data_IF_275627999882
#
_entry.id   IF_275627999882
#
_cell.length_a   1.000
_cell.length_b   1.000
_cell.length_c   1.000
_cell.angle_alpha   90.00
_cell.angle_beta   90.00
_cell.angle_gamma   90.00
#
_symmetry.space_group_name_H-M   'P 1'
#
loop_
_entity.id
_entity.type
_entity.pdbx_description
1 polymer ?
#
# COMPACT_ATOMS: atom_id res chain seq x y z
N UNK A 1 5.85 11.12 13.64
CA UNK A 1 5.10 11.83 12.96
C UNK A 1 5.45 11.03 11.42
N UNK A 2 6.31 10.70 10.67
CA UNK A 2 6.11 10.66 9.49
C UNK A 2 6.60 9.39 9.09
N UNK A 3 6.50 8.24 10.23
CA UNK A 3 6.50 7.10 9.75
C UNK A 3 5.23 6.04 10.00
N UNK A 4 4.54 6.99 11.07
CA UNK A 4 2.89 7.06 11.25
C UNK A 4 1.94 7.12 9.98
N UNK A 5 2.59 8.13 9.21
CA UNK A 5 1.75 9.05 7.98
C UNK A 5 1.99 7.75 7.27
N UNK A 6 3.00 7.16 6.55
CA UNK A 6 3.53 6.28 5.96
C UNK A 6 2.74 4.86 5.95
N UNK A 7 2.73 4.42 7.26
CA UNK A 7 1.62 3.28 7.26
C UNK A 7 0.54 3.54 7.36
N UNK A 8 -0.21 4.52 7.86
CA UNK A 8 -1.60 4.88 7.54
C UNK A 8 -1.79 4.87 6.35
N UNK A 9 -1.32 6.04 5.03
CA UNK A 9 -1.16 5.96 3.97
C UNK A 9 -1.34 4.22 2.89
N UNK A 10 -0.86 3.49 3.69
CA UNK A 10 -0.50 2.06 2.89
C UNK A 10 -1.69 1.31 3.25
N UNK A 11 -2.04 1.49 4.97
CA UNK A 11 -2.96 0.73 4.98
C UNK A 11 -4.90 1.12 4.37
N UNK A 12 -4.59 2.41 4.31
CA UNK A 12 -5.79 3.16 3.49
C UNK A 12 -6.35 3.09 2.52
N UNK A 13 -4.77 2.36 1.74
CA UNK A 13 -4.59 2.66 0.11
C UNK A 13 -4.86 0.38 -0.33
N UNK A 14 -5.89 0.34 -1.21
CA UNK A 14 -6.26 -1.03 -1.24
C UNK A 14 -5.24 -1.27 -2.25
N UNK A 15 -4.69 -0.90 -3.56
CA UNK A 15 -3.98 -0.83 -4.36
C UNK A 15 -2.65 -1.39 -3.36
N UNK A 16 -1.88 -0.73 -2.44
CA UNK A 16 -0.40 -1.11 -2.20
C UNK A 16 -0.81 -1.96 -0.91
N UNK A 17 -2.37 -2.22 -0.49
CA UNK A 17 -2.14 -3.10 0.71
C UNK A 17 -2.70 -4.48 0.36
N UNK A 18 -3.00 -5.04 -0.90
CA UNK A 18 -3.06 -5.96 -1.84
C UNK A 18 -1.81 -6.41 -2.29
N UNK A 19 -0.99 -5.55 -2.72
CA UNK A 19 -0.11 -6.03 -3.17
C UNK A 19 0.73 -6.39 -1.96
N UNK A 20 0.70 -5.96 -0.69
CA UNK A 20 1.54 -6.45 0.69
C UNK A 20 0.90 -7.79 0.74
N UNK A 21 -0.07 -7.77 0.98
CA UNK A 21 -0.62 -9.25 1.30
C UNK A 21 -0.36 -10.32 0.23
N UNK A 22 -0.46 -9.81 -1.24
CA UNK A 22 0.15 -11.15 -2.14
C UNK A 22 1.62 -11.20 -1.95
N UNK A 23 2.49 -10.06 -1.56
CA UNK A 23 3.59 -10.21 -1.56
C UNK A 23 4.21 -11.15 -0.14
N UNK A 24 3.47 -10.86 0.66
CA UNK A 24 3.68 -12.13 1.73
C UNK A 24 3.05 -13.31 1.25
N UNK A 25 2.05 -13.60 1.01
CA UNK A 25 1.72 -15.12 0.72
C UNK A 25 2.70 -15.59 -0.27
N UNK A 26 3.03 -14.60 -1.43
CA UNK A 26 3.79 -15.13 -2.18
C UNK A 26 5.33 -16.02 -1.74
N UNK A 27 5.79 -14.81 -0.69
CA UNK A 27 7.14 -15.05 -0.09
C UNK A 27 6.68 -16.29 0.75
N UNK A 28 5.71 -16.60 1.25
CA UNK A 28 5.38 -17.62 2.59
C UNK A 28 5.57 -19.36 1.54
N UNK A 29 5.38 -19.21 0.86
CA UNK A 29 4.72 -20.09 -0.43
C UNK A 29 6.07 -20.56 -1.29
N UNK A 30 6.92 -19.46 -1.76
CA UNK A 30 8.26 -19.35 -2.49
C UNK A 30 9.37 -20.23 -1.79
N UNK A 31 9.42 -19.65 -0.16
CA UNK A 31 10.30 -20.21 0.24
C UNK A 31 10.93 -21.29 1.13
N UNK A 32 9.65 -22.26 0.74
CA UNK A 32 9.69 -23.90 0.93
C UNK A 32 10.83 -24.36 -0.52
N UNK A 33 10.95 -23.56 -1.53
CA UNK A 33 11.78 -24.00 -2.30
C UNK A 33 13.28 -23.64 -1.86
N UNK A 34 13.44 -22.70 -1.91
CA UNK A 34 14.49 -22.38 -0.93
C UNK A 34 15.04 -22.65 0.30
N UNK A 35 14.11 -22.57 1.10
CA UNK A 35 14.14 -23.00 2.80
C UNK A 35 14.90 -24.80 2.38
N UNK A 36 13.89 -25.47 1.61
CA UNK A 36 14.48 -26.76 1.38
C UNK A 36 15.03 -27.32 0.24
N UNK A 37 15.93 -26.68 -0.31
CA UNK A 37 16.97 -26.77 -1.03
C UNK A 37 18.01 -27.77 -1.25
N UNK A 38 18.29 -27.36 0.34
CA UNK A 38 19.55 -28.67 0.90
C UNK A 38 19.19 -30.20 0.73
N UNK A 39 17.68 -30.52 1.39
CA UNK A 39 16.96 -31.61 1.09
C UNK A 39 16.70 -32.22 -0.17
N UNK A 40 16.18 -30.63 -0.71
CA UNK A 40 15.71 -31.76 -2.25
C UNK A 40 17.60 -32.25 -3.05
N UNK A 41 18.47 -31.42 -2.80
CA UNK A 41 19.11 -32.15 -3.23
C UNK A 41 19.80 -33.18 -3.08
N UNK A 42 20.14 -33.71 -1.15
CA UNK A 42 20.46 -34.64 -0.90
C UNK A 42 19.62 -36.17 -1.02
N UNK A 43 18.10 -35.84 -0.50
CA UNK A 43 16.96 -36.74 -0.16
C UNK A 43 16.42 -36.92 -1.56
N UNK A 44 16.25 -36.19 -2.19
CA UNK A 44 15.52 -36.29 -3.43
C UNK A 44 15.98 -36.43 -4.79
N UNK A 45 17.45 -36.10 -5.11
CA UNK A 45 18.62 -35.69 -6.01
C UNK A 45 19.17 -37.05 -5.88
N UNK A 46 19.83 -37.49 -4.28
CA UNK A 46 20.77 -38.53 -4.01
C UNK A 46 21.97 -38.21 -4.31
N UNK A 47 22.25 -36.73 -4.25
CA UNK A 47 23.43 -35.76 -4.50
C UNK A 47 24.37 -35.06 -3.25
N UNK A 48 25.54 -34.51 -3.51
CA UNK A 48 26.44 -34.30 -2.37
C UNK A 48 25.95 -32.27 -2.52
N UNK A 49 27.14 -31.83 -1.60
CA UNK A 49 26.88 -30.04 -1.92
C UNK A 49 27.40 -29.62 -3.05
N UNK A 50 27.59 -30.38 -4.45
CA UNK A 50 28.27 -29.61 -5.69
C UNK A 50 26.84 -29.80 -6.09
N UNK A 51 25.99 -30.61 -6.39
CA UNK A 51 24.79 -30.59 -6.82
C UNK A 51 23.31 -29.62 -6.16
N UNK A 52 23.73 -29.50 -4.57
CA UNK A 52 23.22 -28.33 -4.10
C UNK A 52 23.51 -27.29 -4.75
N UNK A 53 24.63 -26.77 -5.14
CA UNK A 53 25.55 -25.61 -5.47
C UNK A 53 24.98 -25.44 -7.12
N UNK A 54 24.81 -26.63 -7.69
CA UNK A 54 24.39 -26.78 -9.12
C UNK A 54 23.02 -26.25 -9.20
N UNK A 55 21.94 -26.60 -7.87
CA UNK A 55 20.70 -26.62 -7.87
C UNK A 55 20.47 -24.77 -8.23
N UNK A 56 21.48 -24.19 -6.58
CA UNK A 56 21.36 -22.77 -6.42
C UNK A 56 21.81 -21.79 -8.10
N UNK A 57 22.99 -22.56 -8.37
CA UNK A 57 23.26 -21.52 -9.43
C UNK A 57 22.13 -21.55 -10.72
N UNK A 58 21.56 -22.72 -10.66
CA UNK A 58 20.69 -22.80 -12.13
C UNK A 58 19.20 -22.33 -11.73
N UNK A 59 18.89 -21.78 -10.15
CA UNK A 59 17.85 -21.33 -9.45
C UNK A 59 18.64 -19.36 -10.05
N UNK A 60 19.96 -19.20 -9.55
CA UNK A 60 20.46 -18.01 -9.60
C UNK A 60 20.45 -17.32 -11.60
N UNK A 61 20.84 -18.44 -12.64
CA UNK A 61 20.82 -18.61 -13.72
C UNK A 61 19.04 -17.95 -14.31
N UNK A 62 18.56 -18.50 -13.45
CA UNK A 62 16.74 -18.52 -14.59
C UNK A 62 16.90 -16.80 -13.76
N UNK A 63 17.22 -16.78 -12.63
CA UNK A 63 16.99 -14.93 -12.03
C UNK A 63 17.27 -14.10 -13.07
N UNK A 64 18.46 -13.98 -13.42
CA UNK A 64 19.33 -13.40 -13.92
C UNK A 64 18.62 -13.23 -15.83
N UNK A 65 17.88 -14.59 -16.33
CA UNK A 65 17.06 -14.82 -17.59
C UNK A 65 15.98 -13.74 -17.53
N UNK A 66 15.38 -14.03 -15.93
CA UNK A 66 14.22 -13.76 -15.60
C UNK A 66 14.08 -11.75 -16.01
N UNK A 67 15.40 -11.41 -15.12
CA UNK A 67 15.39 -9.59 -15.25
C UNK A 67 15.92 -9.34 -16.38
N UNK A 68 16.10 -10.22 -17.55
CA UNK A 68 16.40 -9.55 -19.06
C UNK A 68 15.22 -9.21 -19.48
N UNK A 69 14.32 -10.09 -19.73
CA UNK A 69 13.27 -10.66 -20.39
C UNK A 69 12.14 -9.30 -19.84
N UNK A 70 12.08 -8.76 -18.12
CA UNK A 70 11.55 -8.58 -17.55
C UNK A 70 10.69 -7.20 -18.17
N UNK A 71 11.76 -6.38 -18.66
CA UNK A 71 11.38 -5.14 -19.55
C UNK A 71 10.37 -5.17 -20.60
N UNK A 72 10.78 -6.36 -21.49
CA UNK A 72 9.70 -6.85 -22.80
C UNK A 72 8.74 -7.73 -22.53
N UNK A 73 8.19 -8.26 -21.36
CA UNK A 73 7.05 -8.45 -20.87
C UNK A 73 6.39 -7.60 -20.00
N UNK A 74 7.00 -6.65 -19.82
CA UNK A 74 5.86 -5.46 -19.29
C UNK A 74 5.55 -4.25 -20.36
N UNK A 75 5.99 -4.73 -21.97
CA UNK A 75 5.53 -3.72 -22.71
C UNK A 75 4.76 -4.65 -23.20
N UNK A 76 4.55 -5.93 -23.27
CA UNK A 76 3.54 -6.40 -23.50
C UNK A 76 2.15 -6.85 -23.13
N UNK A 77 2.54 -7.28 -21.86
CA UNK A 77 1.05 -8.01 -20.47
C UNK A 77 1.26 -6.91 -19.62
N UNK A 78 0.28 -6.83 -19.20
CA UNK A 78 -0.17 -6.50 -17.70
C UNK A 78 0.85 -7.11 -16.85
N UNK A 79 1.00 -5.85 -15.77
CA UNK A 79 1.68 -6.12 -14.35
C UNK A 79 0.71 -7.65 -13.87
N UNK A 80 -0.30 -7.75 -13.97
CA UNK A 80 -1.05 -8.86 -13.20
C UNK A 80 -1.05 -10.06 -13.89
N UNK A 81 -0.89 -9.62 -15.39
CA UNK A 81 -0.80 -11.00 -16.17
C UNK A 81 0.59 -11.40 -15.65
N UNK A 82 1.92 -10.82 -16.18
CA UNK A 82 3.03 -10.80 -15.64
C UNK A 82 3.34 -11.91 -14.48
N UNK A 83 2.35 -11.27 -13.31
CA UNK A 83 2.60 -12.02 -12.04
C UNK A 83 1.81 -13.49 -12.14
N UNK A 84 0.43 -13.18 -12.79
CA UNK A 84 -0.54 -14.30 -12.81
C UNK A 84 0.49 -15.38 -13.24
N UNK A 85 0.98 -15.40 -14.45
CA UNK A 85 2.01 -16.29 -15.80
C UNK A 85 3.46 -16.44 -14.71
N UNK A 86 3.69 -15.71 -14.32
CA UNK A 86 5.11 -15.80 -13.59
C UNK A 86 4.64 -17.06 -12.50
N UNK A 87 3.84 -16.43 -11.38
CA UNK A 87 3.70 -17.34 -9.87
C UNK A 87 3.01 -18.74 -10.45
N UNK A 88 2.11 -19.09 -11.70
CA UNK A 88 1.65 -20.58 -12.29
C UNK A 88 2.96 -21.45 -12.70
N UNK A 89 3.62 -21.14 -13.74
CA UNK A 89 5.33 -21.38 -13.76
C UNK A 89 6.14 -21.57 -12.63
N UNK A 90 6.54 -20.32 -11.21
CA UNK A 90 6.83 -20.84 -10.24
C UNK A 90 6.19 -22.02 -9.76
N UNK A 91 4.93 -22.18 -9.78
CA UNK A 91 4.33 -23.57 -8.54
C UNK A 91 4.58 -24.78 -9.59
N UNK A 92 4.66 -24.65 -11.09
CA UNK A 92 4.44 -25.84 -11.62
C UNK A 92 5.75 -25.95 -11.29
N UNK A 93 6.91 -25.61 -11.35
CA UNK A 93 8.21 -25.80 -11.53
C UNK A 93 8.66 -26.14 -9.78
N UNK A 94 7.73 -25.84 -9.21
CA UNK A 94 7.96 -26.47 -7.35
C UNK A 94 7.42 -28.11 -7.82
N UNK A 95 6.08 -28.06 -8.14
CA UNK A 95 5.41 -29.12 -8.54
C UNK A 95 6.50 -30.21 -8.99
N UNK A 96 7.03 -29.89 -9.89
CA UNK A 96 8.26 -31.01 -10.67
C UNK A 96 9.15 -31.09 -9.85
N UNK A 97 10.01 -30.10 -9.06
CA UNK A 97 10.84 -30.67 -7.80
C UNK A 97 10.52 -31.45 -6.85
N UNK A 98 9.42 -31.39 -6.57
CA UNK A 98 8.52 -32.34 -5.47
C UNK A 98 8.74 -33.73 -6.05
N UNK A 99 8.46 -34.00 -7.11
CA UNK A 99 8.68 -35.45 -7.57
C UNK A 99 9.53 -35.94 -8.63
N UNK A 100 10.54 -34.70 -8.93
CA UNK A 100 11.51 -35.32 -9.96
C UNK A 100 13.17 -36.04 -8.82
N UNK A 101 13.29 -36.80 -9.56
CA UNK A 101 14.27 -38.19 -8.88
C UNK A 101 15.73 -37.72 -9.48
N UNK A 102 15.57 -36.58 -10.90
CA UNK A 102 16.47 -36.27 -12.09
C UNK A 102 17.39 -35.49 -11.96
N UNK A 103 18.72 -35.22 -11.24
CA UNK A 103 19.30 -33.36 -11.59
C UNK A 103 19.32 -32.50 -12.63
N UNK A 104 19.41 -33.32 -13.85
CA UNK A 104 19.06 -32.18 -15.06
C UNK A 104 17.18 -31.43 -15.14
N UNK A 105 16.28 -32.30 -14.69
CA UNK A 105 15.20 -31.81 -14.79
C UNK A 105 14.93 -31.00 -13.48
N UNK A 106 15.75 -31.03 -12.33
CA UNK A 106 15.72 -30.31 -11.02
C UNK A 106 16.02 -28.95 -11.66
N UNK A 107 16.95 -29.26 -12.07
CA UNK A 107 18.03 -27.63 -12.73
C UNK A 107 16.86 -27.16 -13.60
N UNK A 108 16.17 -27.49 -14.48
CA UNK A 108 15.19 -26.93 -15.58
C UNK A 108 14.31 -26.31 -14.38
N UNK A 109 13.79 -26.82 -13.48
CA UNK A 109 12.98 -26.66 -12.51
C UNK A 109 13.09 -25.41 -11.94
N UNK A 110 14.26 -25.35 -11.93
CA UNK A 110 15.09 -24.08 -10.69
C UNK A 110 15.32 -22.81 -11.35
N UNK A 111 15.53 -23.00 -12.43
CA UNK A 111 15.60 -21.54 -14.04
C UNK A 111 14.51 -21.20 -13.88
N UNK A 112 13.41 -22.03 -14.23
CA UNK A 112 11.97 -21.45 -14.34
C UNK A 112 11.77 -20.86 -12.34
N UNK A 113 12.05 -21.33 -11.53
CA UNK A 113 12.00 -20.89 -10.64
C UNK A 113 12.54 -19.32 -10.34
N UNK A 114 13.99 -19.63 -10.40
CA UNK A 114 14.46 -18.26 -10.57
C UNK A 114 14.09 -16.81 -11.76
N UNK A 115 13.59 -17.48 -12.60
CA UNK A 115 12.68 -16.53 -13.41
C UNK A 115 11.18 -16.04 -12.61
N UNK A 116 10.99 -16.62 -12.44
CA UNK A 116 9.57 -16.55 -11.98
C UNK A 116 9.67 -15.53 -10.80
N UNK A 117 10.40 -16.45 -9.60
CA UNK A 117 10.95 -14.82 -8.42
C UNK A 117 11.20 -13.94 -8.55
N UNK A 118 12.25 -13.43 -9.76
CA UNK A 118 12.56 -12.27 -10.37
C UNK A 118 11.16 -11.59 -10.88
N UNK A 119 10.61 -11.73 -11.55
CA UNK A 119 9.60 -11.13 -12.55
C UNK A 119 8.65 -11.18 -11.17
N UNK A 120 8.01 -11.92 -10.32
CA UNK A 120 6.71 -11.73 -9.78
C UNK A 120 7.26 -10.05 -8.47
N UNK A 121 8.59 -10.42 -8.26
CA UNK A 121 9.52 -9.19 -6.77
C UNK A 121 9.20 -8.05 -7.63
N UNK A 122 9.88 -7.99 -9.14
CA UNK A 122 10.17 -6.74 -9.50
C UNK A 122 9.04 -6.16 -9.92
N UNK A 123 7.41 -7.15 -10.37
CA UNK A 123 6.23 -6.78 -10.72
C UNK A 123 5.61 -5.67 -9.33
N UNK A 124 6.01 -6.72 -8.43
CA UNK A 124 5.38 -6.09 -7.26
C UNK A 124 6.05 -4.46 -6.71
N UNK A 125 6.84 -4.93 -7.22
CA UNK A 125 7.96 -3.44 -6.47
C UNK A 125 7.52 -2.22 -7.21
N UNK A 126 7.89 -2.57 -8.33
CA UNK A 126 6.77 -1.79 -9.43
C UNK A 126 5.91 -1.28 -9.51
N UNK A 127 5.14 -1.95 -9.00
CA UNK A 127 3.36 -1.92 -8.56
C UNK A 127 3.50 -0.96 -7.67
N UNK A 128 3.66 -1.25 -6.14
CA UNK A 128 4.14 -0.14 -4.92
C UNK A 128 4.54 1.03 -5.61
N UNK A 129 5.86 0.66 -6.10
CA UNK A 129 6.69 2.24 -6.25
C UNK A 129 5.25 3.28 -7.34
N UNK A 130 4.95 2.82 -8.06
CA UNK A 130 3.53 3.55 -8.71
C UNK A 130 2.55 3.99 -8.96
N UNK A 131 2.39 3.39 -7.13
CA UNK A 131 0.71 3.37 -6.49
C UNK A 131 0.90 4.33 -5.49
N UNK A 132 2.13 4.94 -4.93
CA UNK A 132 2.55 5.37 -3.98
C UNK A 132 3.37 6.76 -4.72
N UNK A 133 2.77 8.18 -3.96
CA UNK A 133 3.14 8.97 -4.20
C UNK A 133 4.87 9.53 -3.57
N UNK A 134 5.55 10.55 -4.10
CA UNK A 134 6.88 10.27 -4.14
C UNK A 134 7.14 10.65 -2.40
N UNK A 135 6.62 11.27 -1.65
CA UNK A 135 6.66 11.47 -0.61
C UNK A 135 6.79 10.19 0.79
N UNK A 136 5.68 9.43 0.15
CA UNK A 136 5.53 7.95 0.99
C UNK A 136 5.87 6.75 0.37
N UNK A 137 6.72 6.71 -1.00
CA UNK A 137 7.08 5.84 -1.75
C UNK A 137 8.50 4.57 -1.06
N UNK A 138 9.25 5.53 -0.42
CA UNK A 138 10.33 4.68 0.26
C UNK A 138 10.20 3.92 1.57
N UNK A 139 8.84 4.83 2.23
CA UNK A 139 7.95 3.84 2.86
C UNK A 139 6.94 2.84 2.70
N UNK A 140 6.26 3.10 1.72
CA UNK A 140 5.32 1.72 1.18
C UNK A 140 5.94 0.84 0.40
N UNK A 141 7.58 1.19 0.11
CA UNK A 141 8.13 -0.09 -0.22
C UNK A 141 8.92 -0.76 0.67
N UNK A 142 9.59 -0.47 1.93
CA UNK A 142 9.85 -0.50 3.23
C UNK A 142 9.20 -1.73 3.71
N UNK A 143 7.61 -1.10 3.86
CA UNK A 143 6.65 -2.11 3.96
C UNK A 143 6.39 -3.01 2.96
N UNK A 144 6.62 -3.36 2.17
CA UNK A 144 6.15 -4.29 0.96
C UNK A 144 7.61 -4.93 1.18
N UNK A 145 8.64 -4.66 1.61
CA UNK A 145 10.25 -5.62 1.63
C UNK A 145 9.72 -6.37 3.12
N UNK A 146 9.31 -5.73 4.49
CA UNK A 146 8.82 -6.19 5.35
C UNK A 146 7.89 -6.87 5.27
N UNK A 147 6.77 -7.40 4.59
CA UNK A 147 6.15 -8.07 4.45
C UNK A 147 6.36 -9.26 3.22
N UNK A 148 7.23 -9.31 1.98
CA UNK A 148 7.73 -10.27 1.64
C UNK A 148 8.43 -11.28 3.33
N UNK A 149 9.82 -10.48 3.29
CA UNK A 149 10.40 -11.38 4.36
C UNK A 149 9.79 -12.06 5.85
N UNK A 150 8.87 -11.73 6.02
CA UNK A 150 7.98 -11.71 6.98
C UNK A 150 7.22 -13.53 6.25
N UNK A 151 6.88 -12.96 5.25
CA UNK A 151 6.44 -14.33 4.44
C UNK A 151 7.21 -15.36 4.43
N UNK A 152 8.35 -15.06 4.00
CA UNK A 152 9.62 -15.79 3.92
C UNK A 152 10.28 -16.47 4.84
N UNK A 153 10.24 -15.63 6.29
CA UNK A 153 10.63 -15.99 7.53
C UNK A 153 9.75 -17.25 8.09
N UNK A 154 8.25 -16.86 8.22
CA UNK A 154 6.71 -17.43 8.41
C UNK A 154 6.85 -18.78 7.83
N UNK A 155 6.81 -18.60 6.09
CA UNK A 155 6.87 -19.54 5.50
C UNK A 155 8.35 -21.10 5.45
N UNK A 156 9.84 -20.74 5.78
CA UNK A 156 10.58 -21.23 6.47
C UNK A 156 10.24 -22.27 7.19
N UNK A 157 10.13 -21.40 8.07
CA UNK A 157 9.92 -22.04 9.24
C UNK A 157 8.52 -23.37 9.33
N UNK A 158 7.66 -22.96 8.80
CA UNK A 158 6.06 -23.16 8.02
C UNK A 158 6.93 -24.86 7.68
N UNK A 159 7.49 -24.65 6.63
CA UNK A 159 8.23 -25.72 5.71
C UNK A 159 9.13 -26.70 6.61
N UNK A 160 9.91 -25.84 7.28
CA UNK A 160 10.97 -26.91 7.66
C UNK A 160 10.09 -28.33 9.04
N UNK A 161 8.73 -27.61 9.89
CA UNK A 161 7.81 -28.23 10.97
C UNK A 161 7.16 -29.13 9.55
N UNK A 162 6.39 -29.17 8.85
CA UNK A 162 5.69 -29.69 7.44
C UNK A 162 6.88 -30.99 7.21
N UNK A 163 7.86 -30.55 7.02
CA UNK A 163 8.78 -31.55 5.81
C UNK A 163 9.43 -32.47 7.23
N UNK A 164 9.33 -32.34 8.57
CA UNK A 164 9.52 -32.99 9.39
C UNK A 164 8.51 -34.15 9.61
N UNK A 165 7.29 -33.54 10.09
CA UNK A 165 6.02 -34.26 10.09
C UNK A 165 5.44 -35.35 8.94
N UNK A 166 5.62 -34.21 7.70
CA UNK A 166 4.81 -34.95 6.57
C UNK A 166 6.11 -35.31 5.43
N UNK A 167 6.72 -35.03 5.53
CA UNK A 167 8.06 -35.09 4.22
C UNK A 167 8.30 -34.63 3.18
N UNK A 168 9.27 -34.41 2.68
CA UNK A 168 9.68 -33.40 1.80
C UNK A 168 8.48 -32.88 0.87
N UNK A 169 8.34 -34.11 -0.07
CA UNK A 169 6.94 -34.17 -1.46
C UNK A 169 6.27 -33.82 -1.18
N UNK A 170 5.59 -33.62 0.05
CA UNK A 170 4.01 -33.12 0.89
C UNK A 170 4.61 -32.02 0.81
N UNK A 171 5.75 -31.17 1.55
CA UNK A 171 5.40 -30.02 2.26
C UNK A 171 5.87 -29.10 0.56
N UNK A 172 6.48 -29.28 -0.64
CA UNK A 172 6.97 -28.62 -1.49
C UNK A 172 5.47 -28.79 -2.04
N UNK A 173 4.52 -30.08 -2.22
CA UNK A 173 2.99 -29.72 -3.31
C UNK A 173 2.01 -29.38 -2.08
N UNK A 174 2.51 -28.61 -0.81
CA UNK A 174 1.36 -27.92 0.15
C UNK A 174 1.90 -26.36 -0.46
N UNK A 175 3.24 -26.23 -0.36
CA UNK A 175 3.32 -25.12 -0.95
C UNK A 175 2.98 -24.51 -2.63
N UNK A 176 2.80 -25.65 -3.41
CA UNK A 176 2.55 -25.30 -4.69
C UNK A 176 0.66 -24.81 -4.01
N UNK A 177 -0.12 -25.27 -3.71
CA UNK A 177 -1.20 -24.41 -2.97
C UNK A 177 -1.20 -23.02 -2.81
N UNK A 178 -0.26 -22.76 -1.90
CA UNK A 178 -0.20 -21.69 -1.39
C UNK A 178 0.34 -20.45 -2.56
N UNK A 179 1.01 -20.86 -3.71
CA UNK A 179 1.47 -20.41 -4.63
C UNK A 179 0.22 -19.89 -5.66
N UNK A 180 -0.69 -20.90 -5.88
CA UNK A 180 -1.44 -21.11 -6.94
C UNK A 180 -2.76 -20.07 -6.04
N UNK A 181 -2.80 -20.12 -5.06
CA UNK A 181 -3.49 -19.26 -4.30
C UNK A 181 -3.47 -17.49 -4.23
N UNK A 182 -1.96 -17.43 -4.27
CA UNK A 182 -1.35 -15.83 -4.54
C UNK A 182 -1.94 -15.62 -6.28
N UNK A 183 -1.92 -16.63 -7.06
CA UNK A 183 -2.47 -16.15 -8.34
C UNK A 183 -3.83 -16.31 -8.43
N UNK A 184 -4.62 -17.08 -7.18
CA UNK A 184 -5.80 -16.45 -7.52
C UNK A 184 -6.51 -15.29 -6.67
N UNK A 185 -5.59 -14.79 -6.02
CA UNK A 185 -5.91 -13.54 -4.90
C UNK A 185 -6.10 -12.59 -6.66
N UNK A 186 -5.31 -12.33 -7.20
CA UNK A 186 -5.66 -11.61 -8.67
C UNK A 186 -6.85 -11.81 -9.14
N UNK A 187 -7.43 -12.55 -9.10
CA UNK A 187 -8.42 -12.83 -9.83
C UNK A 187 -9.64 -11.69 -9.01
N UNK A 188 -9.08 -11.82 -7.57
CA UNK A 188 -10.53 -10.73 -7.00
C UNK A 188 -9.62 -9.63 -6.54
N UNK A 189 -8.40 -9.16 -7.08
CA UNK A 189 -7.78 -7.86 -6.25
C UNK A 189 -6.62 -7.52 -7.63
N UNK A 190 -7.01 -7.49 -8.40
CA UNK A 190 -5.93 -7.28 -9.99
C UNK A 190 -5.13 -5.85 -9.58
N UNK A 191 -3.79 -5.70 -10.05
CA UNK A 191 -2.59 -5.26 -9.65
C UNK A 191 -3.11 -3.80 -10.87
N UNK A 192 -2.77 -2.53 -10.20
CA UNK A 192 -3.03 -1.49 -10.98
C UNK A 192 -1.83 -1.42 -12.35
N UNK A 193 -2.57 -0.97 -13.39
CA UNK A 193 -1.19 -1.13 -14.20
C UNK A 193 -0.39 0.21 -14.24
N UNK A 194 1.18 0.41 -14.94
CA UNK A 194 1.60 1.54 -14.55
C UNK A 194 1.23 2.72 -15.86
N UNK A 195 0.64 3.76 -14.75
CA UNK A 195 0.05 4.66 -15.24
C UNK A 195 -1.37 5.36 -15.00
N UNK A 196 -2.08 3.86 -14.97
CA UNK A 196 -3.38 3.93 -14.33
C UNK A 196 -3.99 4.99 -12.94
N UNK A 197 -2.85 5.32 -12.06
CA UNK A 197 -2.83 5.70 -10.90
C UNK A 197 -2.23 7.45 -11.58
N UNK A 198 -3.20 8.41 -11.66
CA UNK A 198 -2.65 9.50 -11.47
C UNK A 198 -2.10 10.17 -10.21
N UNK A 199 -0.71 9.93 -10.01
CA UNK A 199 0.00 10.45 -8.81
C UNK A 199 0.57 11.61 -8.67
N UNK A 200 0.30 12.54 -9.50
CA UNK A 200 1.28 13.74 -9.69
C UNK A 200 0.37 14.73 -8.90
N UNK A 201 1.76 15.25 -8.45
CA UNK A 201 0.69 16.42 -7.06
C UNK A 201 0.32 17.71 -8.07
N UNK A 202 -0.85 17.80 -7.31
CA UNK A 202 -1.71 18.88 -8.00
C UNK A 202 -0.73 19.92 -7.33
N UNK A 203 -0.58 21.41 -7.96
CA UNK A 203 0.52 23.00 -7.78
C UNK A 203 -0.94 23.27 -7.72
N UNK A 204 -1.88 23.22 -7.80
CA UNK A 204 -3.15 23.63 -7.51
C UNK A 204 -4.02 24.70 -6.63
N UNK A 205 -3.03 23.76 -5.35
CA UNK A 205 -3.33 24.50 -4.26
C UNK A 205 -2.72 25.69 -3.78
N UNK A 206 -3.13 26.98 -3.71
CA UNK A 206 -2.24 27.86 -3.02
C UNK A 206 -2.58 28.53 -1.70
N UNK A 207 -1.64 28.76 -0.61
CA UNK A 207 -1.63 28.92 0.61
C UNK A 207 -2.45 29.92 0.64
N UNK A 208 -4.01 29.94 1.67
CA UNK A 208 -4.63 31.22 2.22
C UNK A 208 -3.92 32.04 2.71
N UNK A 209 -4.62 33.10 2.10
CA UNK A 209 -3.85 34.41 3.27
C UNK A 209 -4.77 34.47 4.53
N UNK A 210 -4.19 34.50 5.67
CA UNK A 210 -4.80 34.65 7.06
C UNK A 210 -4.22 36.10 7.76
N UNK A 211 -5.41 36.17 8.48
CA UNK A 211 -4.97 37.77 9.24
C UNK A 211 -4.73 37.50 10.50
N UNK A 212 -4.62 36.41 10.86
CA UNK A 212 -4.13 35.89 12.18
C UNK A 212 -3.01 35.71 12.09
N UNK A 213 -1.63 35.90 13.22
CA UNK A 213 -0.78 35.34 13.08
C UNK A 213 -0.05 34.12 13.85
N UNK A 214 0.08 33.03 12.86
CA UNK A 214 0.28 31.78 13.76
C UNK A 214 1.18 30.98 13.34
N UNK A 215 1.73 30.12 13.96
CA UNK A 215 2.85 29.79 13.91
C UNK A 215 3.21 28.30 13.14
N UNK A 216 3.29 27.63 12.74
CA UNK A 216 3.42 26.64 11.83
C UNK A 216 3.27 25.21 12.08
N UNK A 217 3.15 25.25 13.73
CA UNK A 217 3.06 24.47 14.90
C UNK A 217 1.61 24.33 16.16
N UNK A 218 0.90 25.74 15.46
CA UNK A 218 -0.06 26.19 16.19
C UNK A 218 -1.85 25.29 15.44
N UNK A 219 -2.08 24.78 16.51
CA UNK A 219 -3.23 23.77 15.87
C UNK A 219 -4.49 23.23 17.38
N UNK A 220 -5.41 22.48 17.25
CA UNK A 220 -5.58 22.08 16.17
C UNK A 220 -6.35 23.14 15.12
N UNK A 221 -6.46 22.85 13.47
CA UNK A 221 -7.03 23.81 12.43
C UNK A 221 -7.97 22.88 12.02
N UNK A 222 -9.43 23.26 12.76
CA UNK A 222 -11.06 23.53 12.52
C UNK A 222 -11.21 23.68 10.64
N UNK A 223 -11.34 22.72 9.91
CA UNK A 223 -11.66 23.21 7.97
C UNK A 223 -13.06 22.86 8.06
N UNK A 224 -14.11 23.52 7.82
CA UNK A 224 -15.65 23.28 7.51
C UNK A 224 -15.82 23.53 6.20
N UNK A 225 -16.30 23.05 5.40
CA UNK A 225 -16.52 23.19 3.56
C UNK A 225 -18.06 23.24 3.94
N UNK A 226 -18.52 24.06 3.06
CA UNK A 226 -20.14 24.20 3.25
C UNK A 226 -20.51 23.69 1.57
N UNK A 227 -21.52 23.10 1.49
CA UNK A 227 -22.06 22.44 0.24
C UNK A 227 -23.42 22.73 0.49
N UNK A 228 -24.01 23.35 -1.17
CA UNK A 228 -25.68 23.05 -1.05
C UNK A 228 -25.73 22.34 -2.00
N UNK A 229 -26.58 21.23 -1.86
CA UNK A 229 -26.85 20.45 -2.93
C UNK A 229 -28.19 19.81 -2.93
N UNK A 230 -28.64 19.53 -4.15
CA UNK A 230 -30.50 19.55 -4.27
C UNK A 230 -30.25 17.54 -3.91
N UNK A 231 -32.16 18.04 -3.62
CA UNK A 231 -31.88 16.50 -3.11
C UNK A 231 -32.22 15.55 -3.55
N UNK A 232 -32.13 15.81 -5.05
CA UNK A 232 -31.75 14.49 -6.23
C UNK A 232 -30.34 14.31 -6.08
N UNK A 233 -29.30 14.98 -5.98
CA UNK A 233 -28.29 14.54 -6.22
C UNK A 233 -27.45 14.23 -4.60
N UNK A 234 -28.21 13.97 -3.36
CA UNK A 234 -27.70 13.38 -2.13
C UNK A 234 -27.19 12.12 -2.12
N UNK A 235 -27.67 11.39 -2.89
CA UNK A 235 -27.02 9.64 -2.92
C UNK A 235 -25.72 9.89 -4.12
N UNK A 236 -25.41 10.52 -4.70
CA UNK A 236 -24.57 10.77 -5.36
C UNK A 236 -23.14 11.54 -4.51
N UNK A 237 -23.93 12.42 -3.89
CA UNK A 237 -23.35 13.59 -3.02
C UNK A 237 -22.11 12.44 -2.46
N UNK A 238 -23.17 11.83 -1.62
CA UNK A 238 -23.10 10.79 0.18
C UNK A 238 -21.92 10.08 -0.42
N UNK A 239 -22.18 9.14 -1.70
CA UNK A 239 -20.91 8.49 -2.81
C UNK A 239 -19.60 9.05 -2.56
N UNK A 240 -19.72 9.97 -3.41
CA UNK A 240 -18.59 11.14 -3.35
C UNK A 240 -17.46 11.43 -2.25
N UNK A 241 -18.56 11.80 -1.13
CA UNK A 241 -18.38 12.17 0.16
C UNK A 241 -18.09 11.30 0.73
N UNK A 242 -17.68 9.81 0.50
CA UNK A 242 -17.09 8.96 1.43
C UNK A 242 -16.00 8.35 0.70
N UNK A 243 -15.48 8.71 -0.33
CA UNK A 243 -14.54 8.72 -1.42
C UNK A 243 -13.82 9.75 -0.66
N UNK A 244 -14.04 10.74 -0.51
CA UNK A 244 -13.43 12.05 0.46
C UNK A 244 -12.94 12.08 1.14
N UNK A 245 -13.63 11.50 1.85
CA UNK A 245 -13.85 10.53 3.84
C UNK A 245 -12.24 10.18 3.95
N UNK A 246 -12.05 9.36 3.55
CA UNK A 246 -10.63 8.34 2.85
C UNK A 246 -9.73 9.15 2.20
N UNK A 247 -9.94 9.71 1.68
CA UNK A 247 -9.21 10.98 0.86
C UNK A 247 -8.55 11.37 2.19
N UNK A 248 -9.20 12.33 2.85
CA UNK A 248 -8.48 13.42 3.87
C UNK A 248 -7.78 11.90 5.19
N UNK A 249 -8.88 11.10 5.35
CA UNK A 249 -8.37 10.41 6.66
C UNK A 249 -6.86 9.78 6.23
N UNK A 250 -7.05 9.05 4.98
CA UNK A 250 -4.83 8.69 4.41
C UNK A 250 -4.74 9.80 4.76
N UNK A 251 -4.84 11.34 4.00
CA UNK A 251 -3.91 12.29 4.36
C UNK A 251 -3.77 13.13 5.75
N UNK A 252 -4.33 12.49 6.31
CA UNK A 252 -4.03 13.03 8.19
C UNK A 252 -5.17 13.72 9.16
N UNK A 253 -6.11 14.32 7.46
CA UNK A 253 -7.30 14.74 8.74
C UNK A 253 -7.93 13.85 10.07
N UNK A 254 -8.06 14.18 10.48
CA UNK A 254 -8.75 13.75 12.41
C UNK A 254 -10.15 14.29 12.39
N UNK A 255 -10.95 13.86 13.21
CA UNK A 255 -12.62 13.85 13.43
C UNK A 255 -13.40 14.45 12.17
N UNK A 256 -13.20 13.88 11.56
CA UNK A 256 -13.56 13.90 10.01
C UNK A 256 -15.18 13.39 10.15
N UNK A 257 -16.04 14.87 9.90
CA UNK A 257 -17.76 14.37 9.72
C UNK A 257 -18.47 15.04 8.50
N UNK A 258 -19.33 14.85 8.23
CA UNK A 258 -20.29 15.49 7.32
C UNK A 258 -21.96 15.79 8.15
N UNK A 259 -21.96 16.74 8.04
CA UNK A 259 -23.32 17.23 9.14
C UNK A 259 -24.16 18.02 7.93
N UNK A 260 -25.66 17.77 7.87
CA UNK A 260 -26.16 18.26 7.35
C UNK A 260 -26.92 19.47 8.22
N UNK A 261 -27.30 20.39 7.84
CA UNK A 261 -28.00 21.24 8.45
C UNK A 261 -29.54 21.54 8.45
N UNK A 262 -29.96 21.30 9.70
CA UNK A 262 -31.71 21.02 10.17
C UNK A 262 -33.00 22.16 9.81
N UNK A 263 -32.20 23.16 9.55
CA UNK A 263 -32.67 24.40 9.52
C UNK A 263 -32.90 24.67 7.70
N UNK A 264 -31.52 24.30 7.12
CA UNK A 264 -31.70 24.53 5.69
C UNK A 264 -31.20 22.97 5.03
N UNK A 265 -31.67 22.52 4.62
CA UNK A 265 -32.01 21.00 4.03
C UNK A 265 -30.99 20.56 2.80
N UNK A 266 -30.74 21.68 2.62
CA UNK A 266 -29.95 21.76 1.19
C UNK A 266 -28.18 21.98 1.52
N UNK A 267 -28.14 22.21 2.93
CA UNK A 267 -26.91 22.78 3.35
C UNK A 267 -26.43 21.33 4.19
N UNK A 268 -25.35 20.88 3.76
CA UNK A 268 -24.19 20.32 3.95
C UNK A 268 -22.70 20.99 4.07
N UNK A 269 -22.55 20.50 5.35
CA UNK A 269 -21.04 20.92 6.58
C UNK A 269 -20.02 19.60 6.31
N UNK A 270 -18.48 19.73 5.59
CA UNK A 270 -17.79 19.01 5.90
C UNK A 270 -17.19 19.37 6.55
N UNK A 271 -16.52 18.83 8.33
CA UNK A 271 -15.82 18.82 8.97
C UNK A 271 -14.86 18.03 8.85
N UNK A 272 -13.46 18.73 9.43
CA UNK A 272 -12.29 18.07 10.19
C UNK A 272 -11.57 18.65 10.44
N UNK A 273 -10.98 17.97 11.32
CA UNK A 273 -9.37 19.02 11.86
C UNK A 273 -7.96 18.31 11.58
N UNK A 274 -6.76 19.29 11.55
CA UNK A 274 -5.60 18.84 11.33
C UNK A 274 -5.02 19.55 12.76
N UNK A 275 -3.68 18.16 12.96
CA UNK A 275 -3.28 18.75 14.14
C UNK A 275 -2.18 19.60 13.72
N UNK A 276 -2.02 20.64 12.94
CA UNK A 276 -1.59 21.58 13.01
C UNK A 276 -1.25 22.57 12.11
N UNK A 277 -0.84 23.67 11.72
CA UNK A 277 -1.03 24.44 10.74
C UNK A 277 -0.25 23.91 9.57
N UNK A 278 1.00 23.32 9.92
CA UNK A 278 1.83 22.70 8.85
C UNK A 278 1.19 21.47 8.38
N UNK A 279 0.66 20.53 8.98
CA UNK A 279 -0.07 19.48 9.15
C UNK A 279 -1.06 19.94 7.87
N UNK A 280 -2.12 21.02 8.09
CA UNK A 280 -3.30 21.18 6.92
C UNK A 280 -2.53 21.94 5.65
N UNK A 281 -1.21 22.78 5.83
CA UNK A 281 -0.43 22.69 4.60
C UNK A 281 -0.25 21.73 3.85
N UNK A 282 0.73 20.50 4.27
CA UNK A 282 1.00 19.23 3.68
C UNK A 282 0.31 18.81 3.14
N UNK A 283 -1.14 18.06 3.67
CA UNK A 283 -2.30 17.77 3.65
C UNK A 283 -3.14 18.21 2.18
N UNK A 284 -3.02 19.52 2.17
CA UNK A 284 -3.05 20.30 1.08
C UNK A 284 -2.37 20.36 -0.55
N UNK A 285 -0.98 20.19 -0.29
CA UNK A 285 0.16 19.66 -0.78
C UNK A 285 0.26 18.31 -1.77
N UNK A 286 -0.81 17.80 -0.91
CA UNK A 286 -0.43 16.11 -1.26
C UNK A 286 -1.52 15.95 -2.22
N UNK A 287 -2.51 16.41 -2.51
CA UNK A 287 -3.54 16.27 -3.25
C UNK A 287 -3.26 15.72 -4.90
N UNK A 288 -3.17 14.64 -4.93
CA UNK A 288 -3.39 13.90 -6.46
C UNK A 288 -3.96 14.22 -7.71
N UNK A 289 -3.93 14.01 -8.52
CA UNK A 289 -4.48 14.13 -9.97
C UNK A 289 -6.25 13.36 -9.68
N UNK A 290 -6.01 12.17 -9.72
CA UNK A 290 -7.14 11.01 -9.09
C UNK A 290 -8.07 11.62 -7.95
N UNK A 291 -7.06 12.67 -6.88
CA UNK A 291 -7.84 12.85 -5.83
C UNK A 291 -8.48 13.85 -6.04
N UNK A 292 -7.97 14.89 -7.30
CA UNK A 292 -8.98 15.67 -7.71
C UNK A 292 -9.75 15.95 -8.69
N UNK A 293 -10.38 14.39 -9.34
CA UNK A 293 -11.42 14.05 -10.03
C UNK A 293 -12.85 13.69 -8.80
N UNK A 294 -12.55 13.60 -7.55
CA UNK A 294 -13.41 13.58 -6.58
C UNK A 294 -13.95 14.91 -6.00
N UNK A 295 -13.32 15.98 -6.10
CA UNK A 295 -12.93 17.29 -5.85
C UNK A 295 -14.35 17.52 -7.03
N UNK A 296 -13.62 17.28 -8.39
CA UNK A 296 -14.54 18.27 -9.10
C UNK A 296 -15.49 17.53 -9.54
N UNK A 297 -16.19 16.22 -9.03
CA UNK A 297 -17.38 15.62 -9.43
C UNK A 297 -18.08 16.03 -8.14
N UNK A 298 -17.46 16.40 -6.67
CA UNK A 298 -18.54 17.15 -5.53
C UNK A 298 -18.72 18.71 -5.98
N UNK A 299 -17.61 19.37 -6.78
CA UNK A 299 -18.09 21.24 -6.66
C UNK A 299 -18.94 20.86 -7.89
N UNK A 300 -19.04 20.32 -8.71
CA UNK A 300 -20.34 20.23 -10.05
C UNK A 300 -22.04 19.59 -9.39
N UNK A 301 -21.79 18.91 -8.05
CA UNK A 301 -23.15 18.83 -7.49
C UNK A 301 -23.28 20.22 -6.47
N UNK A 302 -22.69 21.16 -6.46
CA UNK A 302 -22.56 22.02 -5.50
C UNK A 302 -24.04 23.30 -6.18
N UNK A 303 -24.38 23.19 -6.01
CA UNK A 303 -25.08 24.73 -6.32
C UNK A 303 -25.53 25.79 -5.91
N UNK A 304 -24.55 25.92 -4.85
CA UNK A 304 -24.27 27.24 -4.07
C UNK A 304 -23.60 28.27 -5.55
N UNK A 305 -24.22 30.13 -4.87
CA UNK A 305 -22.87 30.56 -6.00
C UNK A 305 -21.57 30.56 -5.36
N UNK A 306 -21.07 30.12 -6.56
CA UNK A 306 -19.69 30.56 -6.56
C UNK A 306 -18.77 28.80 -6.27
N UNK A 307 -17.80 29.20 -5.84
CA UNK A 307 -17.10 27.94 -5.08
C UNK A 307 -17.41 27.40 -3.83
N UNK A 308 -17.84 26.22 -3.03
CA UNK A 308 -18.07 25.88 -1.59
C UNK A 308 -17.18 26.36 -0.63
N UNK A 309 -17.45 27.13 -0.07
CA UNK A 309 -17.06 27.76 1.33
C UNK A 309 -16.60 26.77 2.29
N UNK A 310 -15.23 27.87 2.28
CA UNK A 310 -14.00 27.40 2.92
C UNK A 310 -13.65 27.99 4.56
N UNK A 311 -14.16 27.24 5.18
CA UNK A 311 -13.46 28.40 6.83
C UNK A 311 -12.76 27.67 7.55
N UNK A 312 -11.71 28.13 7.84
CA UNK A 312 -10.48 27.68 8.49
C UNK A 312 -10.19 28.23 10.22
N UNK A 313 -10.30 27.75 11.09
CA UNK A 313 -10.40 28.16 12.57
C UNK A 313 -9.62 27.15 13.23
N UNK A 314 -9.18 28.13 14.09
CA UNK A 314 -8.17 27.51 15.15
C UNK A 314 -8.73 27.34 16.43
N UNK A 315 -8.43 26.09 17.23
CA UNK A 315 -9.47 25.68 18.35
C UNK A 315 -8.74 26.27 19.56
N UNK A 316 -9.37 26.95 20.43
CA UNK A 316 -9.20 27.82 21.85
C UNK A 316 -9.39 26.93 22.69
N UNK A 317 -9.11 26.70 23.70
CA UNK A 317 -9.06 26.56 25.22
C UNK A 317 -9.53 26.97 25.88
N UNK A 318 -10.78 27.39 26.44
CA UNK A 318 -11.71 28.33 26.99
C UNK A 318 -11.04 28.54 28.33
N UNK A 319 -9.58 28.06 28.88
CA UNK A 319 -9.47 27.91 30.19
C UNK A 319 -8.04 28.66 29.93
N UNK A 320 -7.69 29.72 31.01
CA UNK A 320 -6.40 30.23 31.23
C UNK A 320 -5.08 30.88 30.38
N UNK A 321 -5.92 31.34 29.11
CA UNK A 321 -4.80 32.04 28.49
C UNK A 321 -4.85 33.38 28.76
N UNK A 322 -4.13 33.87 28.65
CA UNK A 322 -3.84 35.26 28.86
C UNK A 322 -4.82 36.07 27.41
N UNK A 323 -5.09 37.25 27.90
CA UNK A 323 -5.84 37.92 26.93
C UNK A 323 -5.05 38.88 26.14
N UNK A 324 -4.68 38.10 24.20
CA UNK A 324 -3.58 38.73 23.61
C UNK A 324 -2.26 37.84 23.24
N UNK A 325 -2.29 36.58 24.04
CA UNK A 325 -1.11 35.54 23.23
C UNK A 325 -1.31 34.95 22.69
N UNK A 326 -0.68 35.07 21.59
CA UNK A 326 -0.51 34.24 20.14
C UNK A 326 -0.40 32.55 20.60
N UNK A 327 -1.51 31.29 20.60
CA UNK A 327 -1.13 30.24 20.62
C UNK A 327 0.49 29.37 20.27
N UNK A 328 0.99 29.13 21.51
CA UNK A 328 1.70 28.22 21.34
C UNK A 328 1.68 27.08 20.90
N UNK A 329 2.52 26.15 20.15
CA UNK A 329 2.63 25.11 19.47
C UNK A 329 2.53 24.20 21.11
N UNK A 330 2.89 24.49 22.04
CA UNK A 330 2.87 23.58 23.20
C UNK A 330 1.47 23.52 24.35
N UNK A 331 0.55 24.93 23.82
CA UNK A 331 -0.25 25.31 24.93
C UNK A 331 -1.52 24.20 23.89
N UNK A 332 -1.48 23.78 22.57
CA UNK A 332 -2.12 22.53 21.90
C UNK A 332 -1.79 21.78 21.53
N UNK A 333 -0.45 21.08 21.85
CA UNK A 333 0.23 19.42 22.30
C UNK A 333 0.03 19.02 22.88
N UNK A 334 -0.63 19.31 24.13
CA UNK A 334 -1.34 19.11 25.31
C UNK A 334 -1.36 17.45 24.97
N UNK A 335 -1.16 16.63 26.25
CA UNK A 335 -0.52 15.05 25.26
C UNK A 335 -1.58 13.98 25.71
N UNK A 336 -3.03 14.46 25.26
CA UNK A 336 -3.81 13.76 24.70
C UNK A 336 -3.86 12.96 23.25
N UNK A 337 -2.70 13.30 22.72
CA UNK A 337 -2.33 12.63 21.28
C UNK A 337 -0.54 12.20 20.82
N UNK A 338 -0.23 11.84 21.82
CA UNK A 338 1.55 11.45 21.89
C UNK A 338 1.87 11.11 23.54
N UNK A 339 1.61 9.85 23.62
CA UNK A 339 2.48 9.11 25.42
C UNK A 339 3.84 9.57 25.29
N UNK A 340 4.35 9.12 23.88
CA UNK A 340 5.78 8.90 23.66
C UNK A 340 6.75 9.82 24.02
N UNK A 341 5.66 11.37 24.29
CA UNK A 341 6.47 12.39 24.42
C UNK A 341 6.77 12.97 26.06
N UNK A 342 6.74 11.57 27.23
CA UNK A 342 6.90 11.66 28.47
C UNK A 342 8.11 10.91 29.04
N UNK A 343 9.09 10.74 28.09
CA UNK A 343 10.30 10.24 28.36
C UNK A 343 11.66 11.54 28.31
#
# INVERSE_FOLDING_TARGET
MAIRAGIRYVAMSPHIKFTLLRGLVFGAGASALVALLPLIAKDAVGGDSVTYGVLLGSFGAGAVGGALIAHRLRLSLSNEAIVRVASLAFALAVAVTAVSTRLPLTMAAQLVCGAGWVLVLATFNVTVQTSAPRWVAGRALSLYQMAIFAGMAGGSWLWGVVTGELGLTTALLVSVLVLLGCGGLGLRFALPQTGDLKLNLLERWKEPEIALQIEQRSGPVVVTTEYRIRDDDVLEFLAAMGERKRIRRRDGARHWSLLRDLSEPDLWIERYDSPTWLDYIRQNHRITEDDAAVWDRIHNLHQGPGKPRVRRMIERQTSSLPAGSAPRAKEFAEPLTDPSRQA
#
